data_IF_462829732644
#
_entry.id   IF_462829732644
#
_cell.length_a   1.000
_cell.length_b   1.000
_cell.length_c   1.000
_cell.angle_alpha   90.00
_cell.angle_beta   90.00
_cell.angle_gamma   90.00
#
_symmetry.space_group_name_H-M   'P 1'
#
loop_
_entity.id
_entity.type
_entity.pdbx_description
1 polymer ?
#
# COMPACT_ATOMS: atom_id res chain seq x y z
N UNK A 1 3.55 31.79 -17.85
CA UNK A 1 2.78 31.56 -19.40
C UNK A 1 2.53 30.19 -19.42
N UNK A 2 1.30 30.64 -20.06
CA UNK A 2 -0.17 29.25 -19.68
C UNK A 2 0.84 28.32 -20.29
N UNK A 3 1.39 28.27 -21.58
CA UNK A 3 2.44 27.11 -22.33
C UNK A 3 3.31 26.29 -20.87
N UNK A 4 4.14 27.48 -20.28
CA UNK A 4 4.96 26.92 -19.20
C UNK A 4 4.45 25.99 -18.33
N UNK A 5 3.13 26.82 -17.59
CA UNK A 5 2.26 26.50 -16.62
C UNK A 5 1.81 24.31 -17.14
N UNK A 6 1.08 24.73 -18.42
CA UNK A 6 0.54 23.13 -19.02
C UNK A 6 2.29 22.33 -19.17
N UNK A 7 3.22 22.44 -19.03
CA UNK A 7 5.05 21.72 -19.20
C UNK A 7 5.01 21.38 -17.95
N UNK A 8 4.64 22.04 -17.06
CA UNK A 8 4.91 22.06 -15.41
C UNK A 8 4.29 21.21 -14.90
N UNK A 9 2.61 21.26 -15.44
CA UNK A 9 1.62 19.80 -14.96
C UNK A 9 1.68 18.84 -15.51
N UNK A 10 2.46 18.98 -16.94
CA UNK A 10 2.24 17.40 -17.68
C UNK A 10 3.49 16.72 -17.10
N UNK A 11 4.47 17.88 -16.76
CA UNK A 11 5.97 16.93 -15.94
C UNK A 11 5.96 16.55 -14.43
N UNK A 12 4.69 16.89 -13.99
CA UNK A 12 4.54 16.68 -12.25
C UNK A 12 3.64 15.65 -12.66
N UNK A 13 2.77 15.45 -13.90
CA UNK A 13 2.25 14.17 -13.43
C UNK A 13 2.66 12.60 -13.79
N UNK A 14 3.68 12.91 -14.87
CA UNK A 14 4.75 12.44 -15.28
C UNK A 14 5.48 11.12 -14.60
N UNK A 15 6.06 12.41 -13.49
CA UNK A 15 6.58 12.50 -12.16
C UNK A 15 5.87 11.37 -11.31
N UNK A 16 4.70 11.98 -10.84
CA UNK A 16 4.08 11.05 -9.98
C UNK A 16 3.37 9.77 -10.53
N UNK A 17 3.52 9.42 -12.19
CA UNK A 17 3.25 7.92 -12.65
C UNK A 17 4.53 7.12 -12.52
N UNK A 18 5.81 7.72 -12.67
CA UNK A 18 6.95 7.18 -12.47
C UNK A 18 7.31 6.89 -11.74
N UNK A 19 6.75 7.62 -10.16
CA UNK A 19 6.95 7.33 -8.58
C UNK A 19 5.73 6.71 -8.39
N UNK A 20 4.69 6.25 -8.50
CA UNK A 20 3.87 5.16 -8.29
C UNK A 20 4.19 4.18 -8.94
N UNK A 21 4.33 3.56 -10.04
CA UNK A 21 4.93 2.74 -10.73
C UNK A 21 5.68 1.68 -9.86
N UNK A 22 7.27 2.80 -9.72
CA UNK A 22 8.18 2.01 -8.89
C UNK A 22 8.12 1.64 -7.45
N UNK A 23 7.23 2.54 -6.90
CA UNK A 23 6.73 1.82 -5.58
C UNK A 23 6.06 0.78 -5.57
N UNK A 24 4.93 0.18 -7.00
CA UNK A 24 4.11 -1.09 -7.05
C UNK A 24 5.13 -1.91 -7.17
N UNK A 25 6.41 -1.84 -8.30
CA UNK A 25 7.32 -2.75 -8.40
C UNK A 25 7.98 -3.06 -7.59
N UNK A 26 8.44 -2.12 -6.25
CA UNK A 26 9.87 -2.36 -5.45
C UNK A 26 9.55 -2.35 -4.28
N UNK A 27 7.65 -2.02 -3.92
CA UNK A 27 7.19 -1.80 -2.32
C UNK A 27 8.18 -2.50 -0.86
N UNK A 28 8.59 -3.86 -1.56
CA UNK A 28 8.89 -3.96 -0.18
C UNK A 28 10.45 -3.81 0.44
N UNK A 29 10.99 -3.87 -1.00
CA UNK A 29 12.50 -3.26 -0.37
C UNK A 29 13.05 -1.35 -0.86
N UNK A 30 11.80 -0.83 -1.02
CA UNK A 30 12.04 0.49 -1.49
C UNK A 30 12.38 1.79 -0.73
N UNK A 31 13.57 2.61 -0.95
CA UNK A 31 13.62 3.82 0.06
C UNK A 31 12.82 4.85 -0.89
N UNK A 32 12.80 6.02 -0.27
CA UNK A 32 12.30 7.49 -1.00
C UNK A 32 13.91 7.93 -1.54
N UNK A 33 15.08 7.79 -0.86
CA UNK A 33 16.18 8.01 -1.65
C UNK A 33 16.23 7.08 -3.21
N UNK A 34 15.80 5.81 -3.04
CA UNK A 34 16.20 4.90 -4.54
C UNK A 34 15.24 5.44 -5.31
N UNK A 35 13.48 6.25 -4.29
CA UNK A 35 13.07 6.04 -5.49
C UNK A 35 12.87 7.47 -6.46
N UNK A 36 13.26 8.43 -5.54
CA UNK A 36 13.60 9.76 -6.03
C UNK A 36 15.23 9.66 -7.21
N UNK A 37 16.12 8.80 -6.88
CA UNK A 37 16.65 8.81 -7.91
C UNK A 37 16.16 7.69 -9.21
N UNK A 38 15.46 6.61 -9.34
CA UNK A 38 14.72 6.52 -10.30
C UNK A 38 13.91 7.54 -10.69
N UNK A 39 13.42 8.72 -10.67
CA UNK A 39 12.77 10.02 -11.01
C UNK A 39 13.80 10.62 -11.50
N UNK A 40 14.94 10.77 -11.06
CA UNK A 40 16.25 11.42 -11.60
C UNK A 40 15.99 13.03 -11.00
N UNK A 41 15.72 12.83 -9.51
CA UNK A 41 15.55 14.39 -8.77
C UNK A 41 16.08 14.04 -7.10
N UNK A 42 16.41 14.95 -6.27
CA UNK A 42 16.82 14.87 -5.21
C UNK A 42 15.95 14.12 -4.24
N UNK A 43 16.10 13.55 -3.37
CA UNK A 43 15.22 12.76 -1.97
C UNK A 43 14.19 14.19 -1.47
N UNK A 44 15.42 15.30 -1.47
CA UNK A 44 14.04 16.53 -0.87
C UNK A 44 13.23 16.66 -2.09
N UNK A 45 13.61 16.72 -3.07
CA UNK A 45 12.72 18.06 -4.40
C UNK A 45 11.64 16.51 -4.35
N UNK A 46 11.87 14.92 -4.30
CA UNK A 46 11.03 14.22 -4.73
C UNK A 46 9.87 14.53 -3.14
N UNK A 47 9.98 14.41 -1.88
CA UNK A 47 9.31 14.48 -0.77
C UNK A 47 8.61 15.43 -0.56
N UNK A 48 9.02 16.40 -1.34
CA UNK A 48 8.01 17.85 -1.08
C UNK A 48 7.28 17.94 -2.45
N UNK A 49 7.74 17.55 -3.74
CA UNK A 49 6.85 17.31 -4.42
C UNK A 49 5.56 16.35 -4.57
N UNK A 50 5.87 15.26 -3.87
CA UNK A 50 5.25 14.01 -3.89
C UNK A 50 3.78 14.14 -3.30
N UNK A 51 3.87 15.25 -1.67
CA UNK A 51 3.21 15.44 -0.87
C UNK A 51 2.38 16.82 -1.35
N UNK A 52 3.08 17.15 -2.17
CA UNK A 52 2.10 18.34 -2.60
C UNK A 52 1.16 18.19 -4.05
N UNK A 53 1.42 17.04 -4.68
CA UNK A 53 0.78 16.15 -5.68
C UNK A 53 0.03 15.62 -4.82
N UNK A 54 0.12 14.74 -4.14
CA UNK A 54 -1.00 13.12 -3.76
C UNK A 54 -1.70 13.67 -2.60
N UNK A 55 -1.65 15.37 -1.33
CA UNK A 55 -1.86 15.42 -0.18
C UNK A 55 -1.48 14.10 0.74
N UNK A 56 -0.56 13.75 0.80
CA UNK A 56 0.29 12.62 1.37
C UNK A 56 1.47 12.31 1.59
N UNK A 57 2.43 12.00 2.42
CA UNK A 57 3.81 11.92 2.38
C UNK A 57 3.50 10.34 2.00
N UNK A 58 5.27 10.52 1.32
CA UNK A 58 5.70 9.29 -0.19
C UNK A 58 5.43 8.07 1.56
N UNK A 59 6.05 8.64 2.26
CA UNK A 59 5.88 7.52 3.47
C UNK A 59 4.65 6.79 3.86
N UNK A 60 3.78 7.53 4.15
CA UNK A 60 2.02 6.88 4.33
C UNK A 60 2.19 6.49 2.71
N UNK A 61 2.25 6.93 1.75
CA UNK A 61 1.37 6.26 0.52
C UNK A 61 2.32 5.05 0.71
N UNK A 62 3.82 4.53 0.87
CA UNK A 62 4.33 3.45 0.37
C UNK A 62 3.35 2.39 1.85
N UNK A 63 3.60 2.98 2.87
CA UNK A 63 2.22 1.73 3.70
C UNK A 63 1.40 1.44 3.42
N UNK A 64 0.45 2.57 2.91
CA UNK A 64 -0.77 1.91 1.93
C UNK A 64 -0.42 1.07 1.23
N UNK A 65 0.67 0.99 0.16
CA UNK A 65 0.39 -0.06 -0.40
C UNK A 65 1.41 -1.26 0.11
N UNK A 66 1.57 -0.98 0.82
CA UNK A 66 2.40 -2.53 1.47
C UNK A 66 1.29 -3.45 2.49
N UNK A 67 -0.16 -2.03 3.01
CA UNK A 67 -0.89 -2.69 3.80
C UNK A 67 -1.91 -3.03 2.54
N UNK A 68 -1.95 -2.80 1.50
CA UNK A 68 -3.08 -3.45 0.58
C UNK A 68 -2.36 -4.54 0.11
N UNK A 69 -1.28 -4.88 0.18
CA UNK A 69 -0.90 -6.09 -0.84
C UNK A 69 -0.92 -7.17 0.54
N UNK A 70 -0.53 -6.80 1.63
CA UNK A 70 -0.48 -7.91 3.02
C UNK A 70 -2.34 -8.24 3.59
N UNK A 71 -3.29 -7.41 2.90
CA UNK A 71 -4.20 -8.03 2.70
C UNK A 71 -4.55 -9.10 1.81
N UNK A 72 -4.15 -8.79 0.69
CA UNK A 72 -4.32 -9.86 -0.46
C UNK A 72 -3.48 -11.52 0.32
N UNK A 73 -2.35 -11.22 0.78
CA UNK A 73 -1.67 -12.23 1.31
C UNK A 73 -2.17 -12.80 2.98
N UNK A 74 -2.88 -12.24 3.34
CA UNK A 74 -4.05 -12.46 4.93
C UNK A 74 -5.42 -13.02 4.43
N UNK A 75 -5.70 -12.73 3.23
CA UNK A 75 -6.73 -13.29 2.26
C UNK A 75 -6.75 -14.95 1.81
N UNK A 76 -5.72 -14.63 1.30
CA UNK A 76 -5.63 -15.72 -0.38
C UNK A 76 -3.98 -16.52 -0.01
N UNK A 77 -3.58 -16.48 1.11
CA UNK A 77 -2.43 -17.19 1.80
C UNK A 77 -2.31 -17.28 3.47
N UNK A 78 -2.14 -18.87 3.74
CA UNK A 78 -1.84 -19.18 4.81
C UNK A 78 -0.38 -18.01 6.09
N UNK A 79 0.13 -17.59 4.92
CA UNK A 79 1.46 -17.04 5.96
C UNK A 79 1.69 -16.63 7.32
N UNK A 80 2.61 -16.82 7.90
CA UNK A 80 1.99 -16.09 9.31
C UNK A 80 1.87 -14.31 9.11
N UNK A 81 1.76 -13.75 10.49
CA UNK A 81 1.72 -12.36 10.20
C UNK A 81 2.90 -11.88 9.96
N UNK A 82 4.01 -12.60 10.89
CA UNK A 82 5.22 -12.10 10.90
C UNK A 82 5.84 -12.32 9.44
N UNK A 83 5.58 -13.13 8.59
CA UNK A 83 5.69 -13.80 7.74
C UNK A 83 5.66 -12.44 6.41
N UNK A 84 3.95 -12.40 6.18
CA UNK A 84 3.51 -11.20 5.72
C UNK A 84 4.35 -9.82 6.09
N UNK A 85 4.23 -9.65 7.12
CA UNK A 85 4.80 -8.40 7.81
C UNK A 85 6.33 -8.45 6.91
N UNK A 86 7.61 -9.14 6.78
CA UNK A 86 8.31 -8.71 5.79
C UNK A 86 8.18 -9.36 4.76
N UNK A 87 7.69 -10.02 3.93
CA UNK A 87 6.92 -10.00 2.40
C UNK A 87 6.93 -8.63 1.74
N UNK A 88 6.31 -8.16 2.69
CA UNK A 88 5.30 -6.75 1.96
C UNK A 88 6.22 -5.74 2.13
N UNK A 89 7.27 -5.37 3.06
CA UNK A 89 8.54 -4.67 3.49
C UNK A 89 8.39 -3.86 4.81
N UNK A 90 7.61 -4.18 5.88
CA UNK A 90 7.55 -3.57 7.25
C UNK A 90 8.79 -3.94 7.50
N UNK A 91 9.45 -3.21 8.75
CA UNK A 91 10.37 -3.71 9.38
C UNK A 91 10.55 -4.85 10.36
N UNK A 92 9.51 -4.66 11.26
CA UNK A 92 8.91 -5.38 12.17
C UNK A 92 7.36 -6.00 12.25
N UNK A 93 7.16 -6.69 12.53
CA UNK A 93 5.56 -7.63 13.03
C UNK A 93 5.18 -6.59 13.62
N UNK A 94 5.54 -5.73 15.04
CA UNK A 94 4.83 -4.72 15.87
C UNK A 94 4.26 -3.91 15.02
N UNK A 95 5.27 -3.29 14.53
CA UNK A 95 5.15 -1.96 13.38
C UNK A 95 4.02 -1.89 11.92
N UNK A 96 4.19 -3.56 11.61
CA UNK A 96 2.28 -3.51 10.19
C UNK A 96 1.90 -3.86 11.44
N UNK A 97 1.42 -4.42 12.57
CA UNK A 97 0.66 -4.44 13.10
C UNK A 97 -0.92 -3.42 13.66
N UNK A 98 0.50 -2.45 14.06
CA UNK A 98 0.10 -1.25 14.74
C UNK A 98 -0.52 -0.08 13.21
N UNK A 99 0.39 0.00 12.14
CA UNK A 99 -0.41 0.79 10.68
C UNK A 99 -1.49 -0.26 10.35
N UNK A 100 -1.57 -1.07 10.37
CA UNK A 100 -2.94 -2.04 10.19
C UNK A 100 -3.98 -1.74 11.01
N UNK A 101 -4.19 -1.75 12.03
CA UNK A 101 -5.04 -1.66 12.95
C UNK A 101 -5.14 -0.38 12.74
N UNK A 102 -3.99 0.83 12.79
CA UNK A 102 -4.58 2.16 12.22
C UNK A 102 -5.68 2.29 11.39
N UNK A 103 -5.18 1.87 10.17
CA UNK A 103 -5.69 2.19 9.07
C UNK A 103 -7.46 1.24 8.95
N UNK A 104 -7.16 0.10 9.44
CA UNK A 104 -8.37 -1.24 9.03
C UNK A 104 -9.21 -1.31 10.43
N UNK A 105 -8.99 -0.50 11.73
CA UNK A 105 -9.58 -0.31 12.71
C UNK A 105 -9.70 -2.12 13.08
N UNK A 106 -8.91 -3.01 12.74
CA UNK A 106 -8.70 -3.92 13.42
C UNK A 106 -7.29 -4.68 13.13
N UNK A 107 -6.85 -5.84 14.08
CA UNK A 107 -5.15 -6.56 13.64
C UNK A 107 -5.71 -7.38 12.51
N UNK A 108 -4.40 -7.20 12.26
CA UNK A 108 -4.49 -8.31 10.81
C UNK A 108 -5.03 -9.90 10.77
N UNK A 109 -4.89 -10.35 11.93
CA UNK A 109 -5.51 -11.36 12.52
C UNK A 109 -7.14 -11.17 12.13
N UNK A 110 -7.28 -10.37 13.18
CA UNK A 110 -8.80 -10.42 13.22
C UNK A 110 -9.19 -10.29 12.03
N UNK A 111 -8.68 -9.46 10.51
CA UNK A 111 -8.95 -9.52 9.65
C UNK A 111 -9.29 -10.54 8.87
N UNK A 112 -7.99 -11.77 8.97
CA UNK A 112 -7.91 -12.59 8.46
C UNK A 112 -9.32 -13.91 8.77
N UNK A 113 -9.58 -13.80 10.29
CA UNK A 113 -10.09 -14.36 10.62
C UNK A 113 -11.84 -13.95 10.26
N UNK A 114 -12.18 -12.60 10.26
CA UNK A 114 -13.34 -12.55 9.66
C UNK A 114 -13.54 -12.72 8.28
N UNK A 115 -12.71 -12.26 7.04
CA UNK A 115 -12.37 -13.17 6.27
C UNK A 115 -13.04 -14.23 6.15
N UNK A 116 -12.43 -15.21 6.60
CA UNK A 116 -12.76 -17.10 6.87
C UNK A 116 -13.92 -16.83 7.24
N UNK A 117 -14.81 -16.39 8.12
CA UNK A 117 -15.72 -16.11 8.56
C UNK A 117 -17.26 -15.77 7.30
N UNK A 118 -16.51 -14.99 6.90
CA UNK A 118 -17.61 -14.62 5.78
C UNK A 118 -17.59 -15.29 4.64
N UNK A 119 -16.54 -15.84 4.22
CA UNK A 119 -16.13 -17.07 2.92
C UNK A 119 -17.17 -18.22 3.25
N UNK A 120 -16.96 -18.78 4.54
CA UNK A 120 -17.61 -19.78 5.38
C UNK A 120 -19.64 -19.66 4.87
N UNK A 121 -19.44 -18.63 5.39
CA UNK A 121 -20.80 -18.26 5.36
C UNK A 121 -21.43 -17.86 3.86
N UNK A 122 -20.26 -17.51 2.71
CA UNK A 122 -21.21 -17.47 1.35
C UNK A 122 -21.03 -18.49 0.75
N UNK A 123 -20.22 -19.56 1.52
CA UNK A 123 -19.91 -21.17 0.87
C UNK A 123 -20.88 -22.24 1.95
N UNK A 124 -21.47 -21.82 2.72
CA UNK A 124 -22.22 -22.70 3.46
C UNK A 124 -23.65 -22.94 2.11
N UNK A 125 -24.33 -24.35 2.44
CA UNK A 125 -25.19 -24.38 1.64
C UNK A 125 -26.64 -23.41 2.03
N UNK A 126 -26.78 -22.71 0.79
CA UNK A 126 -28.34 -21.88 1.22
C UNK A 126 -29.34 -23.20 2.08
N UNK A 127 -29.78 -22.78 2.75
CA UNK A 127 -30.49 -23.15 3.92
C UNK A 127 -31.89 -23.35 2.69
N UNK A 128 -31.90 -24.42 2.30
CA UNK A 128 -32.90 -25.09 1.59
C UNK A 128 -34.15 -24.54 2.12
N UNK A 129 -33.96 -23.83 2.74
CA UNK A 129 -35.49 -23.92 3.25
C UNK A 129 -36.04 -23.86 2.82
N UNK A 130 -36.21 -24.65 3.33
CA UNK A 130 -37.07 -24.77 2.78
C UNK A 130 -36.77 -24.67 1.18
N UNK A 131 -36.35 -24.90 1.02
CA UNK A 131 -36.19 -24.50 -0.32
C UNK A 131 -36.50 -25.01 -0.29
#
# INVERSE_FOLDING_TARGET
>A
VPLLSRIRDMGQAEFIKHAIAYVQTHYPDLTAAETADACGVSATYFSRMFKRAMHQSFSDYVALVRLRQAEQLLLFTDDSITEIAQAVGFSTASYFISRFRETKHMTPLQFRQAAKSNAEKRNAPCPRNGI
#
